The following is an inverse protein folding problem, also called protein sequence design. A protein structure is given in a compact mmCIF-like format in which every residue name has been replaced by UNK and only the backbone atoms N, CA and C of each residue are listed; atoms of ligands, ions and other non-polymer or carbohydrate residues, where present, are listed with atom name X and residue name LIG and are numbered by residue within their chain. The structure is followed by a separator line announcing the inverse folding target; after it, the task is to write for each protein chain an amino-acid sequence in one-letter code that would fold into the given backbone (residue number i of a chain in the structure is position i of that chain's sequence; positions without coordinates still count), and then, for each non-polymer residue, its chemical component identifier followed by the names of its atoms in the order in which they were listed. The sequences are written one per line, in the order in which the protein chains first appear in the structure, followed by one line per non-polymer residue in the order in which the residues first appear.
data_IF_423797030611
#
_entry.id   IF_423797030611
#
_cell.length_a   1.000
_cell.length_b   1.000
_cell.length_c   1.000
_cell.angle_alpha   90.00
_cell.angle_beta   90.00
_cell.angle_gamma   90.00
#
_symmetry.space_group_name_H-M   'P 1'
#
loop_
_entity.id
_entity.type
_entity.pdbx_description
1 polymer ?
#
# COMPACT_ATOMS: atom_id res chain seq x y z
N UNK A 1 36.47 -12.48 5.44
CA UNK A 1 35.22 -12.30 4.27
C UNK A 1 36.29 -12.67 2.82
N UNK A 2 35.94 -13.25 1.91
CA UNK A 2 36.88 -13.70 0.99
C UNK A 2 35.97 -12.47 -0.24
N UNK A 3 36.84 -11.85 -0.46
CA UNK A 3 36.64 -10.71 -1.31
C UNK A 3 36.20 -11.42 -2.98
N UNK A 4 35.61 -12.31 -3.30
CA UNK A 4 35.50 -13.20 -4.41
C UNK A 4 34.80 -12.21 -5.35
N UNK A 5 35.85 -12.00 -5.81
CA UNK A 5 35.70 -11.17 -7.48
C UNK A 5 34.72 -11.56 -8.41
N UNK A 6 33.65 -11.34 -8.49
CA UNK A 6 32.28 -11.86 -8.89
C UNK A 6 32.72 -12.09 -10.64
N UNK A 7 33.61 -13.08 -10.99
CA UNK A 7 33.71 -13.19 -12.39
C UNK A 7 32.23 -13.83 -12.95
N UNK A 8 32.45 -12.91 -14.22
CA UNK A 8 31.09 -13.09 -14.95
C UNK A 8 30.86 -14.55 -15.74
N UNK A 9 30.11 -15.44 -15.54
CA UNK A 9 30.21 -16.81 -15.67
C UNK A 9 29.45 -16.44 -16.95
N UNK A 10 30.12 -17.33 -18.03
CA UNK A 10 29.22 -17.91 -19.26
C UNK A 10 28.20 -18.29 -19.25
N UNK A 11 27.05 -17.95 -20.52
CA UNK A 11 25.77 -18.48 -19.93
C UNK A 11 25.13 -18.27 -18.82
N UNK A 12 24.80 -17.23 -18.02
CA UNK A 12 24.20 -16.73 -16.84
C UNK A 12 24.22 -16.05 -17.32
N UNK A 13 22.35 -15.49 -16.56
CA UNK A 13 21.59 -14.71 -16.49
C UNK A 13 21.81 -13.99 -14.91
N UNK A 14 21.85 -12.65 -14.91
CA UNK A 14 22.33 -11.74 -13.76
C UNK A 14 20.99 -11.02 -13.93
N UNK A 15 20.13 -11.24 -12.61
CA UNK A 15 19.04 -9.75 -12.21
C UNK A 15 19.90 -8.83 -11.19
N UNK A 16 19.60 -7.57 -12.48
CA UNK A 16 20.61 -6.41 -11.36
C UNK A 16 19.34 -5.74 -10.69
N UNK A 17 19.42 -5.81 -9.23
CA UNK A 17 19.06 -4.43 -9.11
C UNK A 17 19.39 -2.82 -9.32
N UNK A 18 18.82 -1.91 -9.62
CA UNK A 18 18.98 -0.88 -10.33
C UNK A 18 18.55 0.36 -8.87
N UNK A 19 19.58 1.64 -8.94
CA UNK A 19 19.09 2.86 -7.87
C UNK A 19 17.54 2.74 -8.07
N UNK A 20 16.73 3.60 -7.30
CA UNK A 20 15.49 4.15 -7.00
C UNK A 20 14.96 5.39 -6.71
N UNK A 21 16.18 6.19 -7.04
CA UNK A 21 16.12 7.58 -7.21
C UNK A 21 17.49 7.98 -6.57
N UNK A 22 18.51 7.92 -6.20
CA UNK A 22 20.24 8.26 -6.17
C UNK A 22 20.85 7.13 -6.78
N UNK A 23 21.24 7.53 -7.51
CA UNK A 23 22.76 6.95 -8.27
C UNK A 23 23.63 6.17 -7.69
N UNK A 24 23.99 6.80 -6.31
CA UNK A 24 25.17 6.47 -5.52
C UNK A 24 24.38 4.58 -4.71
N UNK A 25 23.53 4.32 -4.77
CA UNK A 25 22.52 3.40 -3.88
C UNK A 25 22.82 2.29 -5.02
N UNK A 26 23.58 2.04 -6.78
CA UNK A 26 23.76 0.71 -6.83
C UNK A 26 25.25 0.48 -6.41
N UNK A 27 24.91 -0.79 -6.13
CA UNK A 27 26.24 -1.90 -5.43
C UNK A 27 27.93 -1.91 -6.30
N UNK A 28 28.68 -2.16 -5.72
CA UNK A 28 30.05 -1.57 -6.64
C UNK A 28 29.86 -3.37 -7.05
N UNK A 29 29.12 -4.32 -6.58
CA UNK A 29 29.12 -5.62 -7.50
C UNK A 29 28.62 -5.33 -8.72
N UNK A 30 27.26 -4.74 -8.98
CA UNK A 30 26.40 -4.93 -9.59
C UNK A 30 27.32 -3.76 -10.59
N UNK A 31 28.27 -2.72 -10.05
CA UNK A 31 29.05 -1.87 -10.94
C UNK A 31 30.38 -2.46 -11.99
N UNK A 32 30.90 -3.41 -11.38
CA UNK A 32 32.06 -4.39 -11.99
C UNK A 32 31.11 -5.69 -13.06
N UNK A 33 30.40 -6.33 -12.41
CA UNK A 33 29.36 -6.97 -13.57
C UNK A 33 28.88 -6.59 -14.95
N UNK A 34 28.12 -5.17 -14.32
CA UNK A 34 27.93 -4.12 -15.88
C UNK A 34 29.43 -3.99 -16.74
N UNK A 35 30.29 -4.03 -16.08
CA UNK A 35 31.45 -3.31 -17.02
C UNK A 35 32.04 -4.20 -17.44
N UNK A 36 31.75 -6.02 -17.56
CA UNK A 36 31.96 -7.45 -17.51
C UNK A 36 31.25 -8.16 -18.68
N UNK A 37 29.54 -8.07 -18.43
CA UNK A 37 28.83 -8.94 -19.42
C UNK A 37 28.58 -8.73 -20.67
N UNK A 38 28.87 -9.79 -21.12
CA UNK A 38 28.32 -9.46 -23.15
C UNK A 38 27.05 -8.67 -23.11
N UNK A 39 25.83 -8.85 -22.70
CA UNK A 39 24.76 -8.17 -22.78
C UNK A 39 23.93 -7.61 -21.49
N UNK A 40 23.40 -6.37 -21.82
CA UNK A 40 22.48 -5.89 -20.88
C UNK A 40 21.37 -5.64 -21.42
N UNK A 41 20.22 -6.30 -20.63
CA UNK A 41 18.49 -6.21 -21.69
C UNK A 41 18.28 -5.32 -20.22
N UNK A 42 17.62 -4.23 -20.89
CA UNK A 42 17.11 -3.16 -20.24
C UNK A 42 15.54 -3.02 -20.66
N UNK A 43 14.83 -2.27 -19.42
CA UNK A 43 13.26 -2.16 -19.63
C UNK A 43 13.33 -0.85 -20.55
N UNK A 44 14.01 0.26 -20.07
CA UNK A 44 14.03 1.58 -21.18
C UNK A 44 15.82 2.06 -21.23
N UNK A 45 16.32 1.23 -22.26
CA UNK A 45 17.89 1.70 -22.45
C UNK A 45 17.97 3.12 -22.84
N UNK A 46 16.91 4.29 -22.85
CA UNK A 46 17.80 5.89 -22.37
C UNK A 46 17.94 6.07 -20.77
N UNK A 47 17.20 5.35 -20.05
CA UNK A 47 17.33 5.43 -18.65
C UNK A 47 18.57 4.94 -17.91
N UNK A 48 18.97 3.06 -18.44
CA UNK A 48 20.19 2.88 -18.34
C UNK A 48 21.42 3.06 -19.01
N UNK A 49 21.12 3.80 -19.89
CA UNK A 49 22.22 4.73 -20.38
C UNK A 49 22.75 5.58 -19.73
N UNK A 50 21.68 6.48 -18.97
CA UNK A 50 22.27 7.75 -17.97
C UNK A 50 22.72 6.81 -17.17
N UNK A 51 22.54 5.91 -16.48
CA UNK A 51 23.09 5.18 -15.38
C UNK A 51 24.73 4.75 -15.59
N UNK A 52 24.75 3.94 -16.40
CA UNK A 52 26.23 3.54 -17.59
C UNK A 52 27.27 4.51 -17.58
N UNK A 53 25.98 5.78 -17.93
CA UNK A 53 27.51 6.57 -18.60
C UNK A 53 27.74 7.39 -17.71
N UNK A 54 27.44 7.44 -16.06
CA UNK A 54 27.41 8.46 -15.04
C UNK A 54 28.66 7.76 -14.33
N UNK A 55 29.07 5.84 -14.65
CA UNK A 55 29.96 5.28 -14.12
C UNK A 55 30.71 5.30 -14.90
N UNK A 56 30.44 5.96 -16.22
CA UNK A 56 31.71 5.37 -17.67
C UNK A 56 31.47 3.79 -18.06
N UNK A 57 30.87 3.41 -17.76
CA UNK A 57 30.28 1.80 -18.86
C UNK A 57 29.66 1.82 -19.44
N UNK A 58 30.77 1.04 -19.99
CA UNK A 58 30.61 0.84 -22.33
C UNK A 58 29.85 -0.34 -21.60
N UNK A 59 28.35 -1.03 -22.59
CA UNK A 59 27.53 -2.12 -22.85
C UNK A 59 26.96 -2.41 -23.98
N UNK A 60 26.48 -3.34 -24.41
CA UNK A 60 25.60 -3.90 -25.54
C UNK A 60 24.02 -3.60 -24.75
N UNK A 61 23.62 -3.30 -25.03
CA UNK A 61 21.99 -2.52 -24.68
C UNK A 61 21.22 -3.20 -25.22
N UNK A 62 20.05 -3.94 -24.83
CA UNK A 62 18.51 -4.43 -25.50
C UNK A 62 17.73 -4.13 -24.59
N UNK A 63 16.58 -3.62 -25.59
CA UNK A 63 15.39 -3.50 -24.84
C UNK A 63 14.58 -4.23 -24.56
N UNK A 64 14.32 -4.60 -23.43
CA UNK A 64 13.53 -5.51 -22.75
C UNK A 64 12.16 -5.30 -21.88
N UNK A 65 11.55 -4.90 -22.18
CA UNK A 65 9.88 -4.32 -21.73
C UNK A 65 8.69 -4.91 -21.59
N UNK A 66 7.54 -4.84 -20.86
CA UNK A 66 6.41 -5.35 -20.89
C UNK A 66 5.99 -5.77 -22.37
N UNK A 67 6.19 -5.15 -23.46
CA UNK A 67 5.33 -5.41 -25.01
C UNK A 67 5.84 -6.23 -25.50
N UNK A 68 7.82 -6.19 -25.28
CA UNK A 68 8.45 -7.21 -26.14
C UNK A 68 9.56 -8.47 -25.48
N UNK A 69 8.54 -8.54 -24.15
CA UNK A 69 9.25 -9.48 -23.26
C UNK A 69 9.14 -10.80 -23.45
N UNK A 70 8.21 -11.27 -24.22
CA UNK A 70 8.10 -12.53 -24.83
C UNK A 70 8.61 -12.65 -26.14
N UNK A 71 9.16 -12.12 -26.58
CA UNK A 71 9.89 -12.28 -28.16
C UNK A 71 11.77 -11.99 -27.27
N UNK A 72 12.03 -11.41 -26.53
CA UNK A 72 13.27 -11.43 -26.03
C UNK A 72 13.64 -12.14 -25.47
N UNK A 73 12.44 -12.77 -23.86
CA UNK A 73 12.49 -14.25 -23.95
C UNK A 73 13.12 -15.31 -24.45
N UNK A 74 13.23 -15.33 -26.08
CA UNK A 74 13.52 -16.54 -27.11
C UNK A 74 15.19 -15.81 -27.28
N UNK A 75 15.65 -14.15 -27.32
CA UNK A 75 16.67 -14.21 -27.95
C UNK A 75 17.13 -14.26 -26.82
N UNK A 76 17.14 -13.88 -25.96
CA UNK A 76 18.31 -13.77 -24.74
C UNK A 76 18.53 -15.23 -24.36
N UNK A 77 17.53 -16.29 -24.23
CA UNK A 77 17.63 -17.49 -23.68
C UNK A 77 18.54 -18.68 -24.82
N UNK A 78 18.34 -17.89 -26.32
CA UNK A 78 19.92 -18.32 -27.07
C UNK A 78 20.62 -17.65 -26.89
N UNK A 79 20.82 -16.84 -26.49
CA UNK A 79 22.29 -15.80 -26.29
C UNK A 79 23.11 -16.52 -25.08
N UNK A 80 22.19 -16.98 -23.76
CA UNK A 80 22.49 -17.45 -22.49
C UNK A 80 23.07 -18.94 -23.35
N UNK A 81 22.46 -19.69 -24.31
CA UNK A 81 23.10 -21.34 -24.33
C UNK A 81 23.46 -20.85 -24.65
N UNK A 82 24.04 -20.28 -25.79
CA UNK A 82 25.65 -19.87 -26.63
C UNK A 82 26.52 -19.24 -25.88
N UNK A 83 26.94 -19.46 -24.55
CA UNK A 83 27.59 -19.02 -23.57
C UNK A 83 27.78 -17.41 -23.44
N UNK A 84 26.77 -16.54 -23.75
CA UNK A 84 26.89 -14.94 -23.61
C UNK A 84 26.33 -15.19 -21.96
N UNK A 85 26.65 -14.10 -21.09
CA UNK A 85 26.65 -13.95 -20.13
C UNK A 85 25.58 -12.47 -20.49
N UNK A 86 24.31 -12.49 -19.82
CA UNK A 86 22.97 -11.23 -19.67
C UNK A 86 23.00 -10.55 -18.09
N UNK A 87 23.15 -9.19 -18.15
CA UNK A 87 22.47 -8.71 -17.56
C UNK A 87 21.37 -8.22 -17.69
N UNK A 88 20.03 -8.41 -16.68
CA UNK A 88 18.56 -8.04 -16.87
C UNK A 88 17.87 -7.07 -15.56
N UNK A 89 18.04 -5.51 -16.35
CA UNK A 89 17.84 -4.49 -15.45
C UNK A 89 16.57 -4.08 -15.73
N UNK A 90 16.05 -3.10 -14.64
CA UNK A 90 14.70 -2.51 -14.41
C UNK A 90 15.04 -1.02 -14.36
N UNK A 91 14.15 -0.22 -14.88
CA UNK A 91 14.32 1.43 -14.32
C UNK A 91 14.49 1.45 -13.01
N UNK A 92 14.37 0.94 -11.92
CA UNK A 92 14.17 1.09 -10.43
C UNK A 92 13.60 -0.38 -9.73
N UNK A 93 14.81 -0.17 -8.97
CA UNK A 93 14.50 -1.73 -8.17
C UNK A 93 14.98 -2.60 -8.36
N UNK A 94 14.34 -3.78 -8.08
CA UNK A 94 14.59 -5.29 -8.05
C UNK A 94 13.99 -5.75 -9.28
N UNK A 95 14.50 -6.26 -10.75
CA UNK A 95 13.99 -7.19 -11.73
C UNK A 95 12.97 -8.07 -11.42
N UNK A 96 11.82 -8.16 -12.34
CA UNK A 96 10.52 -9.28 -11.90
C UNK A 96 9.61 -8.71 -10.55
N UNK A 97 9.79 -7.82 -10.10
CA UNK A 97 9.46 -7.72 -8.96
C UNK A 97 8.60 -6.27 -8.77
N UNK A 98 7.51 -6.41 -9.36
CA UNK A 98 6.21 -5.20 -10.03
C UNK A 98 6.87 -4.58 -11.34
N UNK A 99 7.89 -5.14 -11.92
CA UNK A 99 9.01 -4.94 -13.37
C UNK A 99 8.86 -5.74 -14.11
N UNK A 100 8.70 -5.41 -15.65
CA UNK A 100 9.32 -6.58 -16.59
C UNK A 100 10.59 -7.23 -16.04
N UNK A 101 10.45 -8.52 -16.59
CA UNK A 101 11.77 -9.54 -16.51
C UNK A 101 11.31 -10.86 -16.27
N UNK A 102 9.93 -11.15 -15.62
CA UNK A 102 9.58 -11.87 -15.40
C UNK A 102 9.61 -13.72 -16.12
N UNK A 103 8.92 -13.44 -17.52
CA UNK A 103 9.12 -14.39 -18.62
C UNK A 103 10.29 -14.43 -18.90
N UNK A 104 11.42 -13.66 -19.15
CA UNK A 104 13.00 -14.13 -19.37
C UNK A 104 13.27 -14.93 -18.24
N UNK A 105 12.84 -14.69 -16.84
CA UNK A 105 13.42 -15.02 -16.25
C UNK A 105 12.73 -16.91 -16.37
N UNK A 106 11.95 -16.74 -16.07
CA UNK A 106 10.77 -18.10 -16.26
C UNK A 106 11.54 -19.09 -17.29
N UNK A 107 11.85 -18.51 -18.89
CA UNK A 107 12.13 -18.98 -19.77
C UNK A 107 13.77 -19.52 -19.34
N UNK A 108 14.78 -18.82 -19.15
CA UNK A 108 15.69 -19.35 -18.63
C UNK A 108 16.19 -20.25 -17.84
N UNK A 109 15.62 -20.22 -16.33
CA UNK A 109 15.01 -21.38 -15.73
C UNK A 109 14.57 -22.26 -16.57
N UNK A 110 13.41 -22.40 -17.51
CA UNK A 110 13.08 -23.80 -18.03
C UNK A 110 14.08 -24.41 -19.26
N UNK A 111 14.99 -23.19 -19.58
CA UNK A 111 15.95 -23.70 -20.06
C UNK A 111 17.79 -24.28 -19.46
N UNK A 112 17.36 -24.59 -17.87
CA UNK A 112 18.23 -25.02 -17.28
C UNK A 112 19.47 -24.06 -17.19
N UNK A 113 19.56 -22.31 -17.43
CA UNK A 113 20.21 -21.56 -17.36
C UNK A 113 20.36 -21.12 -16.40
N UNK A 114 21.51 -20.70 -15.84
CA UNK A 114 22.37 -20.16 -14.07
C UNK A 114 21.58 -19.17 -14.49
N UNK A 115 20.76 -18.70 -12.64
CA UNK A 115 20.48 -17.41 -12.69
C UNK A 115 20.88 -16.84 -11.80
N UNK A 116 21.69 -15.80 -11.15
CA UNK A 116 22.02 -15.27 -10.15
C UNK A 116 21.45 -14.07 -9.81
N UNK A 117 20.98 -13.53 -8.92
CA UNK A 117 20.85 -12.33 -8.18
C UNK A 117 22.24 -11.35 -7.66
N UNK A 118 21.89 -10.30 -8.38
CA UNK A 118 22.98 -8.87 -7.83
C UNK A 118 21.73 -8.41 -6.51
N UNK A 119 21.80 -8.01 -5.68
CA UNK A 119 21.22 -7.50 -4.41
C UNK A 119 21.78 -6.19 -4.42
N UNK A 120 20.44 -5.43 -4.22
CA UNK A 120 20.83 -3.71 -4.39
C UNK A 120 19.10 -3.51 -4.05
N UNK A 121 18.72 -2.01 -4.04
CA UNK A 121 18.11 -1.81 -3.61
C UNK A 121 16.73 -1.80 -4.23
N UNK A 122 15.68 -1.84 -3.09
CA UNK A 122 14.45 -2.17 -3.16
C UNK A 122 13.44 -1.43 -2.54
N UNK A 123 12.60 -0.70 -2.90
CA UNK A 123 11.62 0.33 -2.33
C UNK A 123 11.02 -0.10 -1.33
N UNK A 124 10.25 -1.46 -1.34
CA UNK A 124 9.20 -1.94 -0.38
C UNK A 124 10.11 -2.68 1.08
N UNK A 125 11.36 -2.86 0.82
CA UNK A 125 12.30 -3.28 1.75
C UNK A 125 12.40 -2.02 2.78
N UNK A 126 12.97 -1.10 2.05
CA UNK A 126 13.70 0.08 1.99
C UNK A 126 12.47 1.12 2.84
N UNK A 127 11.53 1.33 2.27
CA UNK A 127 10.14 1.70 3.03
C UNK A 127 9.75 1.05 4.29
N UNK A 128 9.91 -0.17 4.68
CA UNK A 128 9.40 -0.93 5.26
C UNK A 128 10.40 -0.80 7.05
N UNK A 129 11.84 -0.57 6.16
CA UNK A 129 12.69 -0.80 7.45
C UNK A 129 12.78 0.59 7.87
N UNK A 130 12.46 1.92 7.35
CA UNK A 130 12.40 2.89 8.24
C UNK A 130 10.89 3.80 8.34
N UNK A 131 9.99 2.75 8.14
CA UNK A 131 8.44 3.00 8.75
C UNK A 131 7.84 2.88 9.98
N UNK A 132 8.21 2.17 10.65
CA UNK A 132 8.25 2.03 11.85
C UNK A 132 6.42 1.40 12.33
N UNK A 133 6.41 0.26 11.41
CA UNK A 133 5.55 -0.69 11.22
C UNK A 133 6.19 -1.92 11.65
N UNK A 134 5.34 -2.89 11.81
CA UNK A 134 5.95 -4.40 12.42
C UNK A 134 6.54 -4.77 10.84
N UNK A 135 7.56 -5.62 11.18
CA UNK A 135 8.37 -6.01 9.98
C UNK A 135 8.86 -7.63 10.09
N UNK A 136 8.46 -8.28 10.80
CA UNK A 136 8.27 -9.39 11.43
C UNK A 136 7.63 -10.17 9.98
N UNK A 137 6.54 -9.65 9.61
CA UNK A 137 5.75 -10.32 8.57
C UNK A 137 5.45 -9.40 7.35
N UNK A 138 5.43 -9.50 6.42
CA UNK A 138 4.95 -8.54 5.50
C UNK A 138 4.55 -9.01 4.24
N UNK A 139 3.42 -8.25 3.54
CA UNK A 139 3.03 -8.85 2.22
C UNK A 139 3.09 -7.75 1.25
N UNK A 140 4.22 -8.16 0.39
CA UNK A 140 4.14 -7.00 -1.43
C UNK A 140 3.17 -7.46 -1.96
N UNK A 141 2.52 -6.19 -2.12
CA UNK A 141 1.37 -6.09 -3.22
C UNK A 141 1.54 -5.37 -4.24
N UNK A 142 2.07 -4.80 -4.17
CA UNK A 142 2.09 -4.51 -5.87
C UNK A 142 1.33 -2.80 -5.73
N UNK A 143 1.52 -3.04 -7.24
CA UNK A 143 0.31 -1.88 -7.76
C UNK A 143 -0.92 -2.56 -7.99
N UNK A 144 -2.32 -1.79 -7.34
CA UNK A 144 -3.66 -2.27 -7.35
C UNK A 144 -4.16 -1.54 -8.33
N UNK A 145 -4.78 -2.53 -9.11
CA UNK A 145 -5.85 -2.59 -10.23
C UNK A 145 -6.08 -0.65 -10.35
N UNK A 146 -6.09 -0.68 -11.48
CA UNK A 146 -7.22 0.79 -11.71
C UNK A 146 -8.28 0.69 -12.13
N UNK A 147 -8.85 0.02 -11.68
CA UNK A 147 -10.53 -0.18 -12.03
C UNK A 147 -10.86 -0.09 -10.90
N UNK A 148 -11.99 0.93 -9.80
CA UNK A 148 -12.12 1.18 -8.68
C UNK A 148 -12.81 -0.15 -8.25
N UNK A 149 -13.48 -1.26 -8.51
CA UNK A 149 -14.10 -2.28 -8.19
C UNK A 149 -13.80 -3.02 -7.93
N UNK A 150 -12.26 -3.41 -8.68
CA UNK A 150 -11.01 -4.93 -9.04
C UNK A 150 -9.95 -4.21 -7.55
N UNK A 151 -10.06 -2.45 -7.80
CA UNK A 151 -9.06 -2.42 -6.49
C UNK A 151 -9.66 -2.59 -5.08
N UNK A 152 -11.16 -2.34 -4.70
CA UNK A 152 -11.95 -2.84 -3.74
C UNK A 152 -11.86 -4.04 -3.45
N UNK A 153 -12.41 -4.72 -4.31
CA UNK A 153 -12.06 -6.06 -4.57
C UNK A 153 -10.93 -6.71 -3.96
N UNK A 154 -9.77 -6.35 -4.55
CA UNK A 154 -8.91 -6.46 -3.89
C UNK A 154 -8.11 -6.19 -2.00
N UNK A 155 -8.74 -5.41 -2.09
CA UNK A 155 -8.80 -4.55 -0.77
C UNK A 155 -8.86 -5.58 0.35
N UNK A 156 -10.30 -5.86 0.24
CA UNK A 156 -11.27 -7.00 0.83
C UNK A 156 -10.96 -7.85 1.18
N UNK A 157 -9.94 -8.60 -0.17
CA UNK A 157 -9.16 -9.79 0.23
C UNK A 157 -7.96 -9.61 1.00
N UNK A 158 -7.83 -8.52 1.31
CA UNK A 158 -6.45 -7.97 2.40
C UNK A 158 -6.72 -8.03 3.85
N UNK A 159 -8.13 -7.39 4.01
CA UNK A 159 -8.78 -7.38 4.91
C UNK A 159 -8.29 -7.96 6.55
N UNK A 160 -8.12 -9.10 6.77
CA UNK A 160 -7.75 -9.98 7.32
C UNK A 160 -6.26 -10.30 7.65
N UNK A 161 -5.67 -9.61 6.69
CA UNK A 161 -3.86 -9.68 6.90
C UNK A 161 -3.28 -9.25 7.78
N UNK A 162 -2.99 -10.16 9.23
CA UNK A 162 -2.03 -9.47 9.73
C UNK A 162 -0.72 -8.86 9.69
N UNK A 163 -0.02 -9.33 8.38
CA UNK A 163 1.39 -8.99 8.11
C UNK A 163 1.01 -7.18 7.70
N UNK A 164 2.38 -6.23 7.54
CA UNK A 164 2.35 -5.09 7.21
C UNK A 164 2.08 -5.64 5.60
N UNK A 165 1.33 -4.76 5.42
CA UNK A 165 0.71 -4.60 3.68
C UNK A 165 1.64 -3.67 2.87
N UNK A 166 2.29 -4.14 1.96
CA UNK A 166 3.06 -2.60 1.18
C UNK A 166 2.51 -2.62 -0.30
N UNK A 167 2.20 -1.35 -0.82
CA UNK A 167 2.13 -1.28 -1.90
C UNK A 167 3.04 -0.30 -2.89
N UNK A 168 2.95 0.10 -3.91
CA UNK A 168 3.11 0.99 -4.84
C UNK A 168 2.33 1.48 -5.58
N UNK A 169 2.59 2.92 -5.55
CA UNK A 169 1.19 4.06 -5.80
C UNK A 169 1.83 4.90 -6.74
N UNK A 170 0.93 5.67 -7.67
CA UNK A 170 0.99 6.75 -8.47
C UNK A 170 0.64 7.88 -7.56
N UNK A 171 1.13 9.27 -8.09
CA UNK A 171 0.96 10.62 -6.97
C UNK A 171 -0.50 10.82 -7.17
N UNK A 172 -1.53 10.32 -8.41
CA UNK A 172 -2.70 10.98 -9.05
C UNK A 172 -3.73 10.33 -8.17
N UNK A 173 -3.28 8.58 -7.50
CA UNK A 173 -4.38 8.02 -7.19
C UNK A 173 -4.07 7.48 -5.97
N UNK A 174 -2.90 7.95 -5.48
CA UNK A 174 -2.73 7.69 -3.67
C UNK A 174 -3.84 7.98 -2.84
N UNK A 175 -4.68 9.74 -3.01
CA UNK A 175 -5.23 9.85 -2.33
C UNK A 175 -6.44 9.18 -2.29
N UNK A 176 -7.14 8.57 -3.37
CA UNK A 176 -7.87 7.88 -3.64
C UNK A 176 -7.89 6.56 -2.56
N UNK A 177 -6.69 6.23 -3.16
CA UNK A 177 -6.40 4.60 -2.58
C UNK A 177 -6.54 4.43 -0.58
N UNK A 178 -5.49 5.77 -0.27
CA UNK A 178 -5.79 6.18 1.28
C UNK A 178 -7.28 5.91 1.52
N UNK A 179 -8.07 6.77 1.10
CA UNK A 179 -10.11 6.49 1.57
C UNK A 179 -10.43 5.07 1.29
N UNK A 180 -9.67 4.56 0.57
CA UNK A 180 -10.47 3.56 0.14
C UNK A 180 -10.06 2.58 1.09
N UNK A 181 -8.52 2.62 1.82
CA UNK A 181 -7.71 1.85 2.97
C UNK A 181 -8.71 2.05 3.98
N UNK A 182 -8.91 3.22 4.68
CA UNK A 182 -10.03 3.72 5.24
C UNK A 182 -11.00 3.09 5.71
N UNK A 183 -11.84 3.29 4.44
CA UNK A 183 -13.09 2.74 4.36
C UNK A 183 -13.41 1.31 4.42
N UNK A 184 -12.11 0.51 4.28
CA UNK A 184 -12.43 -1.35 3.59
C UNK A 184 -11.44 -2.18 4.74
N UNK A 185 -10.07 -1.22 5.28
CA UNK A 185 -9.43 -2.00 5.99
C UNK A 185 -9.68 -1.40 7.63
N UNK A 186 -10.16 -0.52 7.60
CA UNK A 186 -10.57 0.37 8.85
C UNK A 186 -9.75 1.63 8.84
N UNK A 187 -9.18 2.10 10.25
CA UNK A 187 -8.40 3.25 10.79
C UNK A 187 -7.06 2.62 10.97
N UNK A 188 -6.45 1.69 10.04
CA UNK A 188 -5.13 1.54 10.15
C UNK A 188 -3.86 2.38 10.28
N UNK A 189 -2.70 2.39 10.72
CA UNK A 189 -1.67 2.92 11.01
C UNK A 189 -1.33 2.92 9.16
N UNK A 190 -0.92 3.71 8.34
CA UNK A 190 -0.25 3.92 7.51
C UNK A 190 1.03 4.88 7.65
N UNK A 191 1.72 4.47 6.64
CA UNK A 191 3.02 5.41 6.64
C UNK A 191 3.41 5.61 4.68
N UNK A 192 3.22 6.57 4.39
CA UNK A 192 3.20 7.35 2.99
C UNK A 192 4.69 7.53 3.01
N UNK A 193 5.51 6.30 2.14
CA UNK A 193 6.75 7.01 1.58
C UNK A 193 6.94 7.19 0.45
N UNK A 194 7.57 8.81 0.54
CA UNK A 194 7.42 9.46 -0.88
C UNK A 194 9.13 9.83 -1.23
N UNK A 195 8.77 9.74 -2.59
CA UNK A 195 10.77 10.26 -3.18
C UNK A 195 11.63 9.71 -2.05
N UNK A 196 11.43 8.42 -1.75
CA UNK A 196 12.83 7.99 -0.86
C UNK A 196 14.05 8.04 -1.89
N UNK A 197 14.98 8.06 -1.30
CA UNK A 197 16.73 8.33 -1.72
C UNK A 197 16.70 9.77 -2.47
N UNK A 198 15.67 10.66 -2.76
CA UNK A 198 15.90 11.62 -3.86
C UNK A 198 15.61 12.96 -2.76
N UNK A 199 15.86 14.58 -3.65
CA UNK A 199 16.00 15.44 -2.79
C UNK A 199 14.85 15.95 -1.90
N UNK A 200 13.45 15.57 -2.37
CA UNK A 200 11.88 15.86 -1.89
C UNK A 200 11.72 14.45 -0.90
N UNK A 201 12.71 13.14 -0.34
CA UNK A 201 12.01 12.31 0.54
C UNK A 201 11.93 12.67 1.94
N UNK A 202 10.19 11.98 2.29
CA UNK A 202 9.13 12.26 3.23
C UNK A 202 8.44 10.65 3.70
N UNK A 203 8.27 11.05 4.80
CA UNK A 203 7.84 9.73 5.68
C UNK A 203 6.81 10.62 5.98
N UNK A 204 5.21 10.17 5.69
CA UNK A 204 3.81 10.95 5.89
C UNK A 204 3.48 9.34 6.96
N UNK A 205 3.19 9.76 8.18
CA UNK A 205 3.10 8.54 9.36
C UNK A 205 1.60 8.97 9.71
N UNK A 206 0.39 8.33 10.09
CA UNK A 206 -0.59 8.56 10.72
C UNK A 206 -2.01 7.54 10.95
N UNK A 207 -3.38 7.66 10.63
CA UNK A 207 -4.22 6.86 10.29
C UNK A 207 -4.25 7.09 9.42
N UNK A 208 -4.60 6.10 8.37
CA UNK A 208 -5.23 5.99 6.69
C UNK A 208 -6.13 7.76 6.07
N UNK A 209 -7.07 7.74 6.72
CA UNK A 209 -8.04 9.39 6.75
C UNK A 209 -6.60 9.78 6.83
N UNK A 210 -6.14 10.20 8.11
CA UNK A 210 -5.30 11.36 8.29
C UNK A 210 -4.01 11.74 7.55
N UNK A 211 -3.46 10.55 6.77
CA UNK A 211 -2.59 10.62 5.67
C UNK A 211 -2.88 11.18 4.37
N UNK A 212 -4.17 10.78 4.36
CA UNK A 212 -5.27 11.10 2.99
C UNK A 212 -5.06 12.36 2.96
N UNK A 213 -5.71 13.51 4.21
CA UNK A 213 -5.97 14.45 4.05
C UNK A 213 -4.98 15.28 4.19
N UNK A 214 -3.69 15.06 4.68
CA UNK A 214 -2.38 15.77 4.61
C UNK A 214 -1.79 15.73 3.25
N UNK A 215 -2.01 14.24 2.33
CA UNK A 215 -2.13 14.48 0.51
C UNK A 215 -2.81 15.65 -0.08
N UNK A 216 -4.45 15.15 0.55
CA UNK A 216 -4.84 15.88 -0.32
C UNK A 216 -5.26 17.37 0.12
N UNK A 217 -4.22 17.84 0.98
CA UNK A 217 -4.68 19.39 1.49
C UNK A 217 -2.95 20.20 0.25
N UNK A 218 -2.72 19.07 -0.61
CA UNK A 218 -1.35 20.11 -1.32
C UNK A 218 -1.55 19.98 -2.21
N UNK A 219 -1.40 21.28 -2.81
CA UNK A 219 -1.37 21.96 -4.35
C UNK A 219 -1.63 20.98 -6.07
N UNK A 220 -0.59 19.73 -5.69
CA UNK A 220 -0.22 18.44 -6.39
C UNK A 220 0.12 17.32 -5.12
N UNK A 221 0.20 16.23 -5.26
CA UNK A 221 0.79 15.26 -5.00
C UNK A 221 1.86 14.84 -6.34
N UNK A 222 3.40 14.92 -5.77
CA UNK A 222 3.93 14.45 -7.11
C UNK A 222 5.17 13.24 -6.67
N UNK A 223 5.57 12.75 -7.46
CA UNK A 223 6.95 11.92 -7.26
C UNK A 223 6.52 10.10 -6.61
N UNK A 224 6.98 9.66 -6.08
CA UNK A 224 7.13 7.95 -6.39
C UNK A 224 6.19 7.35 -4.66
N UNK A 225 5.68 7.23 -4.53
CA UNK A 225 5.04 6.43 -3.68
C UNK A 225 4.63 5.10 -2.84
N UNK A 226 5.67 4.63 -1.68
CA UNK A 226 5.18 3.19 -1.49
C UNK A 226 4.29 4.07 -0.06
N UNK A 227 2.95 2.75 0.15
CA UNK A 227 2.33 3.13 1.12
C UNK A 227 2.54 1.64 1.82
N UNK A 228 2.31 1.76 2.67
CA UNK A 228 2.62 0.65 3.96
C UNK A 228 1.46 0.79 5.04
N UNK A 229 0.41 -0.12 5.44
CA UNK A 229 -0.29 -0.43 6.31
C UNK A 229 -0.14 -1.68 6.70
N UNK A 230 -0.47 -1.19 8.13
CA UNK A 230 -0.35 -2.26 9.14
C UNK A 230 -0.94 -2.91 9.12
N UNK A 231 -0.41 -4.40 9.86
CA UNK A 231 -1.66 -5.69 9.84
C UNK A 231 -3.01 -5.00 10.33
N UNK A 232 -3.62 -6.26 10.11
CA UNK A 232 -4.96 -6.65 11.13
C UNK A 232 -4.08 -6.57 12.77
N UNK A 233 -5.23 -5.93 13.61
CA UNK A 233 -4.38 -6.49 15.33
C UNK A 233 -5.50 -7.54 15.85
N UNK A 234 -4.47 -8.15 16.29
CA UNK A 234 -5.40 -9.53 16.72
C UNK A 234 -6.34 -9.05 17.49
N UNK A 235 -7.62 -9.24 17.81
CA UNK A 235 -8.60 -8.71 19.33
C UNK A 235 -9.01 -7.43 18.47
N UNK A 236 -8.81 -6.72 17.21
CA UNK A 236 -9.68 -5.87 16.55
C UNK A 236 -10.49 -6.67 15.92
N UNK A 237 -11.40 -7.41 16.42
CA UNK A 237 -12.70 -8.11 15.95
C UNK A 237 -13.88 -6.45 14.93
N UNK A 238 -13.78 -6.65 13.60
CA UNK A 238 -15.12 -5.78 13.49
C UNK A 238 -16.05 -5.64 13.88
N UNK A 239 -16.54 -6.37 15.27
CA UNK A 239 -17.14 -6.13 15.75
C UNK A 239 -17.07 -5.05 17.67
N UNK A 240 -16.04 -4.59 17.56
CA UNK A 240 -15.43 -4.10 18.66
C UNK A 240 -15.60 -2.79 17.93
N UNK A 241 -15.09 -2.38 16.75
CA UNK A 241 -15.26 -1.34 16.06
C UNK A 241 -16.29 -0.82 15.44
N UNK A 242 -17.18 -1.56 15.70
CA UNK A 242 -18.75 -1.46 15.22
C UNK A 242 -19.35 -0.76 16.67
N UNK A 243 -19.34 -1.64 17.61
CA UNK A 243 -19.91 -1.73 19.10
C UNK A 243 -18.93 -0.01 19.71
N UNK A 244 -17.97 -0.18 19.31
CA UNK A 244 -17.77 1.44 19.73
C UNK A 244 -18.09 2.77 18.81
N UNK A 245 -18.12 2.17 17.49
CA UNK A 245 -19.12 3.49 16.47
C UNK A 245 -20.55 3.33 16.89
N UNK A 246 -21.27 2.15 17.11
CA UNK A 246 -22.61 2.41 17.71
C UNK A 246 -22.66 2.42 18.92
N UNK A 247 -21.55 2.50 20.05
CA UNK A 247 -21.93 3.56 21.21
C UNK A 247 -21.83 5.16 21.17
N UNK A 248 -20.98 5.34 20.33
CA UNK A 248 -20.43 6.74 19.99
C UNK A 248 -21.71 7.30 19.32
N UNK A 249 -22.01 6.74 18.36
CA UNK A 249 -23.90 7.03 17.52
C UNK A 249 -24.77 7.09 18.65
N UNK A 250 -24.75 6.31 19.56
CA UNK A 250 -25.95 6.03 20.31
C UNK A 250 -26.13 7.43 21.42
N UNK A 251 -24.56 7.57 21.61
CA UNK A 251 -24.94 8.67 22.38
C UNK A 251 -24.33 10.15 22.02
N UNK A 252 -24.31 9.90 21.26
CA UNK A 252 -24.18 11.12 20.07
C UNK A 252 -25.65 11.81 19.90
N UNK A 253 -26.53 10.79 19.56
CA UNK A 253 -28.54 10.47 19.38
C UNK A 253 -28.79 10.92 20.61
N UNK A 254 -28.02 10.54 21.95
CA UNK A 254 -28.78 11.14 23.06
C UNK A 254 -28.52 12.16 23.77
N UNK A 255 -27.25 12.73 22.91
CA UNK A 255 -27.44 13.96 23.56
C UNK A 255 -28.00 14.95 22.93
N UNK A 256 -28.24 15.11 21.43
CA UNK A 256 -29.08 15.50 20.97
C UNK A 256 -30.04 15.30 20.77
N UNK A 257 -31.00 14.51 21.49
CA UNK A 257 -32.36 14.18 22.34
C UNK A 257 -32.00 15.20 23.54
N UNK A 258 -31.68 15.23 24.29
CA UNK A 258 -31.09 16.05 25.24
C UNK A 258 -31.65 17.08 25.13
N UNK A 259 -31.04 17.83 24.03
CA UNK A 259 -30.29 19.59 23.99
C UNK A 259 -31.71 20.17 23.30
N UNK A 260 -33.03 19.08 22.41
CA UNK A 260 -33.79 19.27 22.03
C UNK A 260 -33.67 19.60 20.65
N UNK A 261 -32.92 19.34 20.34
CA UNK A 261 -32.10 19.09 18.48
C UNK A 261 -32.69 19.05 17.70
N UNK A 262 -32.60 19.25 16.80
CA UNK A 262 -33.14 19.43 15.21
C UNK A 262 -34.27 17.98 14.92
N UNK A 263 -35.53 18.37 14.57
CA UNK A 263 -36.38 16.58 14.41
C UNK A 263 -35.55 15.87 13.45
N UNK A 264 -36.21 14.26 14.00
CA UNK A 264 -35.04 13.28 13.08
C UNK A 264 -34.99 12.92 12.04
N UNK A 265 -35.47 13.34 10.85
CA UNK A 265 -35.28 13.12 9.40
C UNK A 265 -33.69 14.41 9.29
N UNK A 266 -33.51 15.15 10.48
CA UNK A 266 -32.33 16.20 9.89
C UNK A 266 -31.40 15.42 10.89
N UNK A 267 -31.39 15.17 12.43
CA UNK A 267 -30.63 14.79 13.03
C UNK A 267 -30.15 13.11 12.15
N UNK A 268 -30.91 11.93 11.99
CA UNK A 268 -30.43 11.46 10.60
C UNK A 268 -29.47 11.36 9.62
N UNK A 269 -29.57 12.94 8.95
CA UNK A 269 -28.69 12.84 8.04
C UNK A 269 -27.58 13.04 8.20
N UNK A 270 -27.40 14.48 9.39
CA UNK A 270 -26.27 15.20 9.38
C UNK A 270 -25.27 13.62 10.34
N UNK A 271 -25.40 12.71 11.20
CA UNK A 271 -25.20 12.08 12.45
C UNK A 271 -24.82 10.89 10.79
N UNK A 272 -25.45 10.09 9.87
CA UNK A 272 -24.99 9.45 8.54
C UNK A 272 -24.05 10.04 8.40
N UNK A 273 -23.71 11.73 7.76
CA UNK A 273 -22.62 12.04 7.53
C UNK A 273 -21.47 11.95 8.03
N UNK A 274 -21.69 12.13 9.53
CA UNK A 274 -20.86 11.78 10.67
C UNK A 274 -20.10 10.45 10.80
N UNK A 275 -21.00 9.84 10.80
CA UNK A 275 -20.78 8.88 11.51
C UNK A 275 -20.21 7.48 10.32
N UNK A 276 -20.76 7.55 9.01
CA UNK A 276 -20.48 6.98 8.00
C UNK A 276 -21.74 5.78 8.33
N UNK A 277 -23.09 5.95 8.81
CA UNK A 277 -23.57 5.13 8.62
C UNK A 277 -25.21 5.64 8.20
N UNK A 278 -25.57 4.16 7.42
CA UNK A 278 -26.62 4.91 6.58
C UNK A 278 -27.98 5.41 7.26
N UNK A 279 -28.21 6.28 6.89
CA UNK A 279 -29.57 7.08 7.04
C UNK A 279 -30.86 6.50 8.22
N UNK A 280 -30.83 5.29 7.06
CA UNK A 280 -32.08 4.45 8.12
C UNK A 280 -31.72 4.08 9.17
N UNK A 281 -30.45 3.15 9.49
CA UNK A 281 -30.22 2.91 10.78
C UNK A 281 -30.17 3.92 11.65
N UNK A 282 -29.21 5.46 11.19
CA UNK A 282 -29.69 5.95 12.40
C UNK A 282 -31.15 6.05 12.72
N UNK A 283 -31.85 6.53 11.65
CA UNK A 283 -33.22 7.29 11.78
C UNK A 283 -34.11 6.37 13.04
N UNK A 284 -33.31 4.86 12.62
CA UNK A 284 -34.30 3.85 13.87
C UNK A 284 -33.56 3.70 14.82
N UNK A 285 -32.56 4.36 14.85
CA UNK A 285 -31.76 4.02 16.09
C UNK A 285 -32.58 5.58 17.61
N UNK A 286 -32.94 6.54 16.61
CA UNK A 286 -33.34 7.64 16.66
C UNK A 286 -34.79 7.60 17.32
N UNK A 287 -35.64 6.73 16.90
CA UNK A 287 -37.01 6.10 17.44
C UNK A 287 -37.04 5.35 18.49
N UNK A 288 -36.20 4.46 18.39
CA UNK A 288 -36.01 3.20 19.66
C UNK A 288 -35.58 4.30 20.66
N UNK A 289 -34.55 5.29 20.87
CA UNK A 289 -34.12 5.87 21.94
C UNK A 289 -35.42 6.81 22.41
N UNK A 290 -36.09 7.43 21.31
CA UNK A 290 -37.10 8.42 21.74
C UNK A 290 -38.33 7.62 22.37
N UNK A 291 -38.62 6.25 22.29
CA UNK A 291 -39.61 5.45 22.84
C UNK A 291 -39.08 4.91 24.08
N UNK A 292 -37.65 4.80 24.61
CA UNK A 292 -37.46 4.50 25.89
C UNK A 292 -37.58 5.27 26.85
N UNK A 293 -37.21 6.74 26.43
CA UNK A 293 -37.52 8.12 27.15
C UNK A 293 -38.60 8.75 27.31
N UNK A 294 -39.54 8.16 26.49
CA UNK A 294 -41.46 8.15 26.75
C UNK A 294 -41.90 7.21 28.07
N UNK A 295 -41.48 6.01 27.75
CA UNK A 295 -41.73 4.98 28.85
C UNK A 295 -41.13 5.20 30.27
N UNK A 296 -40.01 5.83 30.67
CA UNK A 296 -39.48 6.07 31.80
C UNK A 296 -39.91 7.47 32.27
N UNK A 297 -40.60 8.59 31.20
CA UNK A 297 -41.33 9.85 32.41
C UNK A 297 -43.16 8.89 32.64
N UNK A 298 -43.50 8.08 32.07
CA UNK A 298 -44.69 7.53 32.24
C UNK A 298 -44.63 6.69 33.36
N UNK A 299 -43.78 6.30 33.83
CA UNK A 299 -43.36 5.19 35.26
C UNK A 299 -42.87 6.36 36.30
N UNK A 300 -42.19 6.81 35.68
CA UNK A 300 -41.85 8.27 36.98
C UNK A 300 -43.04 8.91 37.83
N UNK A 301 -44.34 9.08 36.48
CA UNK A 301 -45.32 10.09 36.93
C UNK A 301 -46.34 8.65 37.47
N UNK A 302 -46.42 7.59 37.38
CA UNK A 302 -47.34 6.39 38.31
C UNK A 302 -46.91 6.04 39.74
N UNK A 303 -45.73 6.59 39.96
CA UNK A 303 -45.11 6.37 41.38
C UNK A 303 -45.52 7.76 42.32
N UNK A 304 -46.39 9.04 42.02
CA UNK A 304 -46.48 10.54 42.16
C UNK A 304 -47.61 10.24 43.42
N UNK A 305 -48.84 9.09 43.18
CA UNK A 305 -50.17 9.20 43.32
C UNK A 305 -50.51 8.43 44.14
N UNK A 306 -49.61 7.78 44.92
CA UNK A 306 -49.91 7.01 46.33
C UNK A 306 -48.85 7.34 47.88
N UNK A 307 -49.68 8.69 48.10
CA UNK A 307 -49.79 9.36 49.52
C UNK A 307 -50.03 10.02 49.46
N UNK A 308 -51.51 10.15 49.57
CA UNK A 308 -52.26 11.30 50.57
C UNK A 308 -53.76 10.41 51.03
N UNK A 309 -54.21 10.34 52.14
CA UNK A 309 -55.50 9.56 52.51
C UNK A 309 -55.40 8.91 53.74
N UNK A 310 -54.97 9.56 54.66
CA UNK A 310 -55.70 8.80 55.95
C UNK A 310 -54.79 9.40 57.31
N UNK A 311 -55.82 10.15 57.81
CA UNK A 311 -55.73 10.20 59.15
C UNK A 311 -57.03 11.57 59.57
N UNK A 312 -58.20 11.46 59.91
CA UNK A 312 -59.09 10.96 61.03
C UNK A 312 -59.54 10.20 61.90
#
# INVERSE_FOLDING_TARGET
MDNARSEVEAGTLYMVATPIGNLADITLRALELLKTVDVIAAEDTRHTRKLLSHYHISGKLLSCHEHNEAERARDLTARLSSGQSVALLTDAGTPAVSDPGYRVLEAAIAAGIRVVPIPGPSAAVAALSASGLASDAFFFVGFLPQKGARRSSRLKQLADVTATLIFYESPHRVVQLLHEISRILGERRVVAAREMTKRYEEFIRGAASEVADILAGRPAVKGELTILVAGRTEGAHPKEVAEDSETLLREAVQAALKEGGPGASRLSRDLSKRFGVPKNRVYELILELQSQSGAQKEDARGKGDIFNGGET
#
